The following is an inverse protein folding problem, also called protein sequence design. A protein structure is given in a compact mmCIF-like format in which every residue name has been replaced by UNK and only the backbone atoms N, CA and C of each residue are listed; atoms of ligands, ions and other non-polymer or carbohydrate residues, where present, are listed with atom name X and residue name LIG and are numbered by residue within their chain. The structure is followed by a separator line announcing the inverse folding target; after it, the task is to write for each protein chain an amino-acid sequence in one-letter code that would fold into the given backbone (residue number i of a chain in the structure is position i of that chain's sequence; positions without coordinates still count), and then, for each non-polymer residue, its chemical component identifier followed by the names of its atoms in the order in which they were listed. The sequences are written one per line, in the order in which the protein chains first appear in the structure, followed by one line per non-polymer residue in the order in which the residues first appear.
data_IF_403339805516
#
_entry.id   IF_403339805516
#
_cell.length_a   1.000
_cell.length_b   1.000
_cell.length_c   1.000
_cell.angle_alpha   90.00
_cell.angle_beta   90.00
_cell.angle_gamma   90.00
#
_symmetry.space_group_name_H-M   'P 1'
#
loop_
_entity.id
_entity.type
_entity.pdbx_description
1 polymer ?
#
# COMPACT_ATOMS: atom_id res chain seq x y z
N UNK A 1 14.61 39.74 -27.74
CA UNK A 1 13.59 40.30 -27.40
C UNK A 1 13.16 38.75 -26.22
N UNK A 2 12.89 39.40 -25.39
CA UNK A 2 12.30 38.23 -24.15
C UNK A 2 10.95 37.72 -24.01
N UNK A 3 11.06 36.57 -24.28
CA UNK A 3 9.53 35.30 -24.45
C UNK A 3 8.72 35.67 -23.75
N UNK A 4 7.51 36.32 -23.55
CA UNK A 4 6.83 36.42 -22.60
C UNK A 4 6.22 35.44 -21.38
N UNK A 5 6.63 35.09 -20.61
CA UNK A 5 6.93 33.75 -19.82
C UNK A 5 5.11 33.24 -19.75
N UNK A 6 4.07 34.25 -20.09
CA UNK A 6 2.63 34.30 -20.18
C UNK A 6 2.18 33.39 -21.17
N UNK A 7 2.65 33.94 -22.49
CA UNK A 7 2.50 33.05 -23.64
C UNK A 7 3.09 31.52 -24.04
N UNK A 8 4.25 31.72 -23.14
CA UNK A 8 4.53 29.91 -22.62
C UNK A 8 3.41 29.05 -22.47
N UNK A 9 3.20 29.82 -20.98
CA UNK A 9 1.98 28.87 -20.18
C UNK A 9 0.93 28.56 -21.02
N UNK A 10 0.09 29.64 -21.41
CA UNK A 10 -1.20 29.73 -22.43
C UNK A 10 -1.01 28.86 -23.47
N UNK A 11 0.29 28.46 -23.97
CA UNK A 11 0.82 27.55 -25.29
C UNK A 11 0.95 25.81 -25.03
N UNK A 12 1.49 26.25 -23.60
CA UNK A 12 1.64 24.82 -23.31
C UNK A 12 0.50 24.18 -22.45
N UNK A 13 -0.49 24.85 -21.75
CA UNK A 13 -2.11 24.61 -21.69
C UNK A 13 -3.00 24.47 -22.68
N UNK A 14 -2.65 25.31 -23.75
CA UNK A 14 -3.44 24.88 -25.35
C UNK A 14 -3.34 23.58 -25.78
N UNK A 15 -1.64 23.05 -25.65
CA UNK A 15 -1.01 21.48 -25.96
C UNK A 15 -1.82 20.41 -25.19
N UNK A 16 -1.75 20.57 -23.78
CA UNK A 16 -2.16 19.57 -22.82
C UNK A 16 -3.59 19.54 -22.76
N UNK A 17 -4.62 20.90 -23.08
CA UNK A 17 -5.93 20.53 -23.25
C UNK A 17 -6.26 19.32 -24.60
N UNK A 18 -5.51 19.84 -25.82
CA UNK A 18 -5.78 18.77 -26.98
C UNK A 18 -5.43 18.04 -27.10
N UNK A 19 -4.34 17.06 -26.11
CA UNK A 19 -3.63 15.82 -25.60
C UNK A 19 -4.50 14.88 -24.92
N UNK A 20 -5.81 15.48 -24.68
CA UNK A 20 -6.15 15.21 -23.10
C UNK A 20 -5.77 15.24 -22.01
N UNK A 21 -6.27 15.09 -20.60
CA UNK A 21 -5.56 15.24 -19.73
C UNK A 21 -4.07 14.74 -19.40
N UNK A 22 -2.84 15.31 -19.28
CA UNK A 22 -1.42 14.69 -19.86
C UNK A 22 -0.87 14.78 -18.61
N UNK A 23 -1.31 14.12 -17.08
CA UNK A 23 -0.35 13.19 -16.18
C UNK A 23 0.91 13.38 -16.34
N UNK A 24 1.65 14.51 -15.74
CA UNK A 24 3.30 14.84 -15.83
C UNK A 24 3.49 13.85 -14.84
N UNK A 25 2.97 13.34 -13.57
CA UNK A 25 3.19 12.69 -12.51
C UNK A 25 2.04 11.91 -12.08
N UNK A 26 2.40 11.23 -11.33
CA UNK A 26 1.86 10.31 -10.22
C UNK A 26 2.01 10.04 -8.74
N UNK A 27 1.07 9.68 -7.89
CA UNK A 27 1.67 9.44 -6.54
C UNK A 27 1.49 7.77 -6.32
N UNK A 28 2.28 6.88 -5.31
CA UNK A 28 2.77 6.20 -4.86
C UNK A 28 2.56 5.99 -3.60
N UNK A 29 1.65 5.54 -2.70
CA UNK A 29 2.37 4.94 -1.17
C UNK A 29 1.92 3.50 -0.89
N UNK A 30 2.98 3.20 -0.40
CA UNK A 30 3.57 2.03 0.14
C UNK A 30 3.04 1.61 1.92
N UNK A 31 2.58 0.67 2.58
CA UNK A 31 2.56 0.51 3.70
C UNK A 31 4.05 0.00 4.07
N UNK A 32 5.03 0.42 4.99
CA UNK A 32 6.08 -0.49 5.31
C UNK A 32 5.90 -1.28 6.51
N UNK A 33 6.57 -2.37 6.92
CA UNK A 33 6.56 -3.36 8.05
C UNK A 33 7.11 -2.41 9.58
N UNK A 34 5.93 -2.94 10.20
CA UNK A 34 6.23 -2.23 11.73
C UNK A 34 7.19 -2.99 11.97
N UNK A 35 7.67 -3.79 12.05
CA UNK A 35 9.05 -4.37 12.63
C UNK A 35 10.23 -3.59 12.73
N UNK A 36 10.16 -2.83 11.32
CA UNK A 36 11.11 -2.19 11.21
C UNK A 36 11.64 -0.57 12.29
N UNK A 37 12.00 -0.64 13.03
CA UNK A 37 11.99 0.26 14.19
C UNK A 37 13.58 1.50 13.79
N UNK A 38 14.45 1.01 12.89
CA UNK A 38 15.58 1.62 12.69
C UNK A 38 15.09 2.15 11.44
N UNK A 39 15.52 3.62 11.70
CA UNK A 39 15.30 4.46 10.53
C UNK A 39 16.41 4.56 9.64
N UNK A 40 17.34 4.08 9.80
CA UNK A 40 18.26 4.09 8.65
C UNK A 40 18.27 2.43 7.32
N UNK A 41 17.36 1.53 8.40
CA UNK A 41 16.72 0.51 8.03
C UNK A 41 15.36 0.82 7.11
N UNK A 42 14.96 1.96 7.37
CA UNK A 42 13.63 1.86 6.72
C UNK A 42 14.17 2.77 5.58
N UNK A 43 15.22 3.26 5.45
CA UNK A 43 15.54 4.56 5.06
C UNK A 43 15.99 3.63 3.63
N UNK A 44 16.87 2.65 3.90
CA UNK A 44 17.48 1.86 2.85
C UNK A 44 16.60 1.08 2.33
N UNK A 45 15.78 0.42 2.79
CA UNK A 45 14.42 -0.08 2.46
C UNK A 45 13.55 0.60 1.25
N UNK A 46 12.98 1.76 1.49
CA UNK A 46 12.21 2.51 1.30
C UNK A 46 13.51 2.84 -0.56
N UNK A 47 14.90 3.79 -0.19
CA UNK A 47 16.12 3.84 -1.60
C UNK A 47 15.82 2.44 -2.42
N UNK A 48 15.56 1.30 -1.84
CA UNK A 48 15.70 -0.09 -2.97
C UNK A 48 14.37 -0.07 -3.43
N UNK A 49 13.28 0.28 -2.94
CA UNK A 49 11.75 0.46 -3.41
C UNK A 49 11.79 1.20 -4.36
N UNK A 50 12.11 2.68 -4.32
CA UNK A 50 12.08 3.76 -5.16
C UNK A 50 13.16 3.53 -6.51
N UNK A 51 14.26 2.84 -6.29
CA UNK A 51 15.27 2.72 -7.22
C UNK A 51 14.76 1.53 -8.08
N UNK A 52 14.33 0.79 -7.49
CA UNK A 52 13.75 -0.79 -8.58
C UNK A 52 12.72 -0.52 -9.19
N UNK A 53 11.60 0.34 -8.85
CA UNK A 53 10.25 0.27 -9.27
C UNK A 53 10.28 1.12 -10.22
N UNK A 54 11.26 2.21 -10.02
CA UNK A 54 10.50 3.90 -10.76
C UNK A 54 12.08 4.00 -11.21
N UNK A 55 12.91 4.34 -10.29
CA UNK A 55 14.16 5.32 -11.15
C UNK A 55 14.72 4.28 -12.37
N UNK A 56 14.99 2.37 -11.81
CA UNK A 56 15.22 1.93 -13.28
C UNK A 56 14.39 1.74 -14.01
N UNK A 57 13.56 2.47 -14.09
CA UNK A 57 12.38 2.80 -15.63
C UNK A 57 13.10 3.94 -16.08
N UNK A 58 13.64 4.42 -15.68
CA UNK A 58 14.67 5.75 -16.04
C UNK A 58 13.14 7.23 -15.25
N UNK A 59 12.61 6.45 -14.53
CA UNK A 59 11.41 7.90 -13.82
C UNK A 59 12.64 8.33 -12.98
N UNK A 60 12.02 10.01 -12.80
CA UNK A 60 12.86 11.01 -11.58
C UNK A 60 11.49 10.67 -10.74
N UNK A 61 11.78 10.17 -9.33
CA UNK A 61 11.17 9.93 -8.13
C UNK A 61 11.97 11.17 -6.91
N UNK A 62 11.28 11.68 -5.79
CA UNK A 62 11.08 12.04 -5.11
C UNK A 62 9.97 11.17 -4.17
N UNK A 63 10.69 11.62 -2.75
CA UNK A 63 10.50 9.95 -1.82
C UNK A 63 10.09 10.67 -0.22
N UNK A 64 9.24 10.66 0.17
CA UNK A 64 9.35 10.53 2.19
C UNK A 64 8.54 9.07 2.66
N UNK A 65 9.15 9.26 3.85
CA UNK A 65 9.09 8.11 4.58
C UNK A 65 8.30 9.02 5.88
N UNK A 66 7.05 8.37 6.47
CA UNK A 66 6.38 8.65 7.47
C UNK A 66 6.15 7.85 8.71
N UNK A 67 6.24 8.05 9.85
CA UNK A 67 5.65 6.63 10.64
C UNK A 67 5.18 7.46 11.94
N UNK A 68 3.98 8.16 11.38
CA UNK A 68 3.25 8.73 12.61
C UNK A 68 2.34 7.58 13.22
N UNK A 69 2.14 8.01 14.22
CA UNK A 69 0.86 6.87 14.72
C UNK A 69 0.82 5.03 14.43
N UNK A 70 2.32 4.57 14.68
CA UNK A 70 2.60 3.48 14.26
C UNK A 70 1.87 2.85 12.89
N UNK A 71 1.96 3.61 12.02
CA UNK A 71 1.31 3.60 10.19
C UNK A 71 2.78 3.82 9.42
N UNK A 72 3.78 3.59 9.56
CA UNK A 72 4.96 3.51 8.37
C UNK A 72 4.27 3.78 7.07
N UNK A 73 4.92 4.42 6.51
CA UNK A 73 4.24 4.14 5.06
C UNK A 73 5.67 5.57 4.51
N UNK A 74 6.02 4.85 2.99
CA UNK A 74 6.63 5.50 1.87
C UNK A 74 5.25 6.37 0.77
N UNK A 75 6.09 7.45 0.99
CA UNK A 75 4.95 8.00 -0.35
C UNK A 75 6.02 9.24 -1.51
N UNK A 76 5.78 8.62 -2.85
CA UNK A 76 6.33 8.66 -3.94
C UNK A 76 5.82 9.81 -5.20
N UNK A 77 6.59 10.57 -5.08
CA UNK A 77 6.32 11.33 -6.22
C UNK A 77 7.17 11.15 -7.38
N UNK A 78 6.53 10.46 -8.19
CA UNK A 78 7.22 10.05 -9.69
C UNK A 78 6.74 10.49 -10.97
N UNK A 79 7.65 10.84 -12.40
CA UNK A 79 7.41 11.46 -13.55
C UNK A 79 6.44 10.07 -14.34
N UNK A 80 5.93 10.84 -15.13
CA UNK A 80 4.75 9.68 -15.75
C UNK A 80 6.32 9.72 -17.00
N UNK A 81 7.17 10.24 -17.66
CA UNK A 81 8.11 9.98 -18.53
C UNK A 81 9.60 10.11 -18.11
N UNK A 82 10.16 8.87 -18.70
CA UNK A 82 12.22 8.79 -18.58
C UNK A 82 12.43 10.05 -18.74
N UNK A 83 13.97 9.89 -17.74
CA UNK A 83 14.55 11.27 -18.41
C UNK A 83 15.45 10.60 -18.61
N UNK A 84 16.36 10.75 -20.18
CA UNK A 84 17.16 10.27 -20.95
C UNK A 84 18.09 11.34 -21.58
N UNK A 85 18.88 11.51 -21.82
CA UNK A 85 19.74 12.08 -21.94
C UNK A 85 19.67 13.98 -21.82
N UNK A 86 19.48 14.49 -20.74
CA UNK A 86 18.97 15.62 -20.54
C UNK A 86 17.29 16.40 -20.86
N UNK A 87 16.54 15.50 -21.61
CA UNK A 87 15.51 15.45 -22.08
C UNK A 87 14.28 14.11 -21.36
N UNK A 88 13.25 14.70 -20.77
CA UNK A 88 11.82 13.87 -20.85
C UNK A 88 11.47 13.08 -22.36
N UNK A 89 11.96 11.91 -22.46
CA UNK A 89 11.57 11.36 -23.20
C UNK A 89 9.89 11.30 -23.73
N UNK A 90 9.57 11.18 -25.48
CA UNK A 90 8.74 11.28 -25.86
C UNK A 90 7.41 10.25 -25.34
N UNK A 91 7.85 9.17 -24.96
CA UNK A 91 7.30 7.93 -24.35
C UNK A 91 6.68 7.90 -22.92
N UNK A 92 5.93 7.37 -22.78
CA UNK A 92 5.05 7.74 -20.93
C UNK A 92 5.67 6.14 -20.64
N UNK A 93 5.83 5.75 -19.43
CA UNK A 93 5.41 4.61 -18.30
C UNK A 93 3.99 4.80 -18.14
N UNK A 94 3.31 3.88 -19.31
CA UNK A 94 1.69 3.64 -18.75
C UNK A 94 1.14 3.16 -17.55
N UNK A 95 1.31 3.01 -16.31
CA UNK A 95 0.64 2.55 -15.15
C UNK A 95 -0.77 2.28 -15.53
N UNK A 96 -1.23 0.80 -15.98
CA UNK A 96 -2.12 0.31 -16.15
C UNK A 96 -1.91 -0.56 -15.25
N UNK A 97 -3.10 -1.55 -14.89
CA UNK A 97 -3.20 -2.35 -13.97
C UNK A 97 -2.68 -3.56 -14.01
N UNK A 98 -2.08 -4.14 -15.27
CA UNK A 98 -0.52 -5.06 -15.66
C UNK A 98 0.42 -4.52 -14.44
N UNK A 99 0.69 -3.64 -14.87
CA UNK A 99 2.22 -2.90 -14.32
C UNK A 99 2.03 -2.50 -13.12
N UNK A 100 0.83 -1.79 -12.62
CA UNK A 100 0.76 -1.73 -11.17
C UNK A 100 0.61 -3.07 -10.41
N UNK A 101 0.32 -4.33 -11.17
CA UNK A 101 0.40 -5.63 -9.81
C UNK A 101 1.90 -5.88 -10.28
N UNK A 102 2.72 -5.37 -11.62
CA UNK A 102 4.16 -5.45 -11.20
C UNK A 102 5.20 -4.87 -10.19
N UNK A 103 4.74 -3.76 -10.16
CA UNK A 103 5.27 -2.86 -8.93
C UNK A 103 4.77 -3.28 -8.04
N UNK A 104 3.94 -3.75 -7.41
CA UNK A 104 3.53 -4.59 -5.93
C UNK A 104 4.04 -5.74 -5.92
N UNK A 105 4.33 -6.56 -6.93
CA UNK A 105 5.07 -8.05 -6.82
C UNK A 105 6.50 -7.47 -6.23
N UNK A 106 6.92 -6.82 -7.10
CA UNK A 106 8.39 -6.40 -7.11
C UNK A 106 9.12 -5.65 -5.83
N UNK A 107 7.74 -4.76 -4.81
CA UNK A 107 8.09 -4.29 -3.77
C UNK A 107 8.08 -4.96 -2.62
N UNK A 108 6.98 -5.82 -2.60
CA UNK A 108 6.63 -7.11 -2.18
C UNK A 108 7.83 -8.23 -1.95
N UNK A 109 8.75 -8.35 -3.18
CA UNK A 109 9.70 -8.87 -2.91
C UNK A 109 10.90 -8.52 -2.03
N UNK A 110 11.28 -7.10 -3.08
CA UNK A 110 12.52 -6.15 -1.99
C UNK A 110 12.39 -5.95 -0.95
N UNK A 111 11.24 -6.10 -0.25
CA UNK A 111 10.95 -6.03 0.98
C UNK A 111 10.93 -7.20 2.24
N UNK A 112 10.47 -8.38 1.85
CA UNK A 112 10.96 -9.83 2.12
C UNK A 112 12.26 -10.51 1.99
N UNK A 113 12.98 -9.78 0.93
CA UNK A 113 14.33 -10.06 0.65
C UNK A 113 15.03 -8.89 1.98
N UNK A 114 14.82 -7.80 1.91
CA UNK A 114 15.09 -7.04 3.17
C UNK A 114 14.92 -7.79 4.50
N UNK A 115 13.49 -7.85 4.73
CA UNK A 115 13.46 -8.65 5.78
C UNK A 115 14.43 -9.71 6.33
N UNK A 116 14.87 -10.77 4.98
CA UNK A 116 15.83 -11.72 5.30
C UNK A 116 17.10 -11.60 5.96
N UNK A 117 17.28 -10.45 4.86
CA UNK A 117 18.88 -9.76 5.06
C UNK A 117 19.38 -8.93 6.40
N UNK A 118 17.99 -8.66 7.03
CA UNK A 118 18.27 -8.34 8.19
C UNK A 118 17.65 -8.67 9.33
N UNK A 119 17.70 -10.40 9.38
CA UNK A 119 16.40 -10.71 10.35
C UNK A 119 15.43 -10.48 10.66
N UNK A 120 14.65 -9.61 10.66
CA UNK A 120 13.34 -9.03 10.52
C UNK A 120 12.15 -10.79 10.41
N UNK A 121 11.25 -10.56 11.35
CA UNK A 121 10.10 -11.64 11.51
C UNK A 121 8.52 -11.04 10.87
N UNK A 122 8.79 -10.33 9.62
CA UNK A 122 7.73 -10.38 8.80
C UNK A 122 7.80 -10.81 7.84
N UNK A 123 6.44 -11.20 6.63
CA UNK A 123 5.97 -11.30 5.42
C UNK A 123 4.81 -10.49 4.48
N UNK A 124 5.72 -9.88 3.47
CA UNK A 124 4.68 -9.19 2.71
C UNK A 124 4.23 -10.09 1.53
N UNK A 125 2.58 -9.89 1.47
CA UNK A 125 2.17 -10.73 0.19
C UNK A 125 1.42 -9.60 -0.45
N UNK A 126 1.88 -9.29 -2.02
CA UNK A 126 0.84 -8.35 -2.13
C UNK A 126 -0.22 -9.11 -3.38
N UNK A 127 -0.11 -10.38 -2.98
CA UNK A 127 -1.47 -11.03 -3.91
C UNK A 127 -2.90 -10.68 -3.25
N UNK A 128 -4.32 -10.82 -3.92
CA UNK A 128 -5.61 -10.69 -2.97
C UNK A 128 -5.63 -11.49 -1.93
N UNK A 129 -7.21 -11.25 -1.54
CA UNK A 129 -7.34 -12.11 -0.05
C UNK A 129 -7.57 -13.76 -1.23
N UNK A 130 -8.28 -13.94 -2.09
CA UNK A 130 -8.42 -14.91 -3.03
C UNK A 130 -7.68 -15.78 -3.78
N UNK A 131 -6.15 -15.19 -4.27
CA UNK A 131 -5.25 -15.92 -4.47
C UNK A 131 -4.07 -16.29 -3.69
N UNK A 132 -4.69 -16.07 -1.91
CA UNK A 132 -3.88 -16.67 -1.58
C UNK A 132 -5.12 -17.51 -0.43
N UNK A 133 -6.18 -18.14 -0.89
CA UNK A 133 -6.87 -18.83 -0.47
C UNK A 133 -7.60 -18.81 0.94
N UNK A 134 -7.76 -17.10 1.16
CA UNK A 134 -7.99 -17.05 2.45
C UNK A 134 -9.58 -16.19 1.98
N UNK A 135 -10.66 -17.14 2.63
CA UNK A 135 -12.49 -16.38 2.17
C UNK A 135 -12.89 -15.83 3.03
N UNK A 136 -11.84 -14.41 3.09
CA UNK A 136 -12.72 -12.98 4.19
C UNK A 136 -12.57 -12.15 2.96
N UNK A 137 -13.53 -11.14 3.28
CA UNK A 137 -13.77 -9.63 2.11
C UNK A 137 -13.04 -8.74 2.72
N UNK A 138 -11.93 -8.31 1.69
CA UNK A 138 -11.06 -7.14 2.11
C UNK A 138 -11.75 -5.80 2.40
N UNK A 139 -11.49 -5.10 3.36
CA UNK A 139 -11.95 -3.68 3.57
C UNK A 139 -11.57 -2.73 2.06
N UNK A 140 -12.17 -1.58 2.05
CA UNK A 140 -12.38 -0.44 1.48
C UNK A 140 -11.77 0.56 1.79
N UNK A 141 -10.67 1.33 1.35
CA UNK A 141 -9.88 2.28 1.91
C UNK A 141 -10.81 3.60 1.94
N UNK A 142 -10.41 4.30 3.16
CA UNK A 142 -11.81 5.09 3.42
C UNK A 142 -11.29 6.44 2.55
N UNK A 143 -9.89 6.75 2.72
CA UNK A 143 -9.45 8.06 1.69
C UNK A 143 -9.01 9.41 2.94
N UNK A 144 -7.88 10.16 2.35
CA UNK A 144 -7.84 10.78 3.08
C UNK A 144 -9.59 12.05 3.81
N UNK A 145 -9.84 12.11 3.40
CA UNK A 145 -11.33 13.01 3.32
C UNK A 145 -12.53 12.38 4.05
N UNK A 146 -12.31 10.90 3.88
CA UNK A 146 -13.60 10.70 4.46
C UNK A 146 -13.01 9.89 6.24
N UNK A 147 -11.63 10.02 6.39
CA UNK A 147 -10.99 10.00 7.40
C UNK A 147 -11.26 10.91 8.23
N UNK A 148 -11.13 12.57 7.57
CA UNK A 148 -11.16 14.24 8.63
C UNK A 148 -12.94 14.52 8.52
N UNK A 149 -14.02 13.71 7.70
CA UNK A 149 -14.96 14.22 8.39
C UNK A 149 -15.90 12.63 8.67
N UNK A 150 -16.26 13.23 10.15
CA UNK A 150 -16.69 12.42 11.18
C UNK A 150 -16.79 10.85 10.27
N UNK A 151 -16.29 10.32 10.81
CA UNK A 151 -15.95 8.45 9.79
C UNK A 151 -17.35 8.00 10.52
N UNK A 152 -18.24 7.98 11.17
CA UNK A 152 -19.48 7.20 11.26
C UNK A 152 -20.72 7.45 10.28
N UNK A 153 -20.52 8.35 9.03
CA UNK A 153 -22.07 9.18 8.02
C UNK A 153 -21.47 8.52 7.08
N UNK A 154 -19.74 7.88 6.25
CA UNK A 154 -19.38 8.02 5.64
C UNK A 154 -19.91 6.92 4.51
N UNK A 155 -20.36 6.05 3.11
CA UNK A 155 -20.63 5.39 3.11
C UNK A 155 -19.71 4.12 2.55
N UNK A 156 -18.41 4.59 2.63
CA UNK A 156 -17.54 3.65 2.67
C UNK A 156 -17.03 3.03 4.43
N UNK A 157 -17.43 3.65 5.39
CA UNK A 157 -17.37 3.33 6.84
C UNK A 157 -18.43 2.37 6.95
N UNK A 158 -19.71 2.31 6.59
CA UNK A 158 -20.91 1.55 6.66
C UNK A 158 -20.61 0.26 5.71
N UNK A 159 -19.95 0.34 5.18
CA UNK A 159 -19.44 -0.81 3.80
C UNK A 159 -18.64 -1.62 4.49
N UNK A 160 -18.15 -0.81 5.03
CA UNK A 160 -16.45 -1.19 5.70
C UNK A 160 -17.09 -2.32 6.88
N UNK A 161 -18.08 -1.47 7.75
CA UNK A 161 -18.62 -2.22 8.77
C UNK A 161 -19.43 -3.40 8.79
N UNK A 162 -20.25 -3.24 7.65
CA UNK A 162 -20.93 -4.72 7.09
C UNK A 162 -19.75 -5.30 6.45
N UNK A 163 -18.93 -5.18 6.29
CA UNK A 163 -17.48 -6.36 5.69
C UNK A 163 -17.19 -6.98 6.96
N UNK A 164 -16.97 -6.32 7.76
CA UNK A 164 -16.64 -7.10 9.18
C UNK A 164 -17.48 -7.70 9.34
N UNK A 165 -18.66 -7.28 9.76
CA UNK A 165 -19.95 -8.00 10.26
C UNK A 165 -20.16 -9.41 9.38
N UNK A 166 -19.59 -9.64 7.83
CA UNK A 166 -19.72 -10.69 7.03
C UNK A 166 -18.78 -11.74 7.78
N UNK A 167 -16.85 -10.47 7.73
CA UNK A 167 -15.74 -11.56 7.85
C UNK A 167 -16.03 -12.30 9.60
N UNK A 168 -17.03 -11.32 10.63
CA UNK A 168 -16.87 -12.55 11.53
C UNK A 168 -17.64 -13.32 11.36
N UNK A 169 -18.86 -13.69 10.86
CA UNK A 169 -19.58 -14.75 10.66
C UNK A 169 -18.99 -15.77 9.80
N UNK A 170 -18.07 -15.58 9.04
CA UNK A 170 -17.41 -16.30 8.54
C UNK A 170 -16.01 -16.99 9.25
N UNK A 171 -15.53 -15.96 10.01
CA UNK A 171 -14.65 -16.66 11.20
C UNK A 171 -15.15 -17.52 12.17
N UNK A 172 -16.45 -17.57 12.27
CA UNK A 172 -16.94 -17.88 13.55
C UNK A 172 -17.33 -19.57 12.58
N UNK A 173 -17.33 -19.81 11.95
CA UNK A 173 -17.58 -21.08 10.74
C UNK A 173 -16.30 -21.75 10.50
N UNK A 174 -15.43 -20.72 10.37
CA UNK A 174 -14.26 -21.15 9.68
C UNK A 174 -13.26 -20.26 10.35
N UNK A 175 -12.48 -20.78 11.59
CA UNK A 175 -11.59 -20.31 12.06
C UNK A 175 -10.14 -20.25 12.19
N UNK A 176 -10.07 -21.61 11.27
CA UNK A 176 -8.78 -21.64 10.23
C UNK A 176 -8.21 -20.47 9.40
N UNK A 177 -9.46 -19.72 9.35
CA UNK A 177 -8.93 -18.35 8.39
C UNK A 177 -7.78 -17.67 9.02
N UNK A 178 -8.02 -17.64 10.09
CA UNK A 178 -7.13 -16.57 11.33
C UNK A 178 -5.66 -17.04 11.26
N UNK A 179 -5.59 -18.01 11.29
CA UNK A 179 -4.10 -18.92 10.97
C UNK A 179 -3.53 -18.34 9.75
N UNK A 180 -4.48 -18.53 8.43
CA UNK A 180 -4.02 -18.46 7.08
C UNK A 180 -3.56 -16.80 7.56
N UNK A 181 -4.53 -16.34 7.79
CA UNK A 181 -3.85 -14.58 7.61
C UNK A 181 -2.76 -14.23 8.79
N UNK A 182 -2.63 -14.91 9.37
CA UNK A 182 -1.14 -14.63 10.59
C UNK A 182 -0.08 -14.81 9.34
N UNK A 183 -0.09 -16.69 8.99
CA UNK A 183 1.09 -17.01 8.56
C UNK A 183 1.40 -16.50 7.50
N UNK A 184 0.30 -15.65 6.81
CA UNK A 184 0.60 -14.44 5.33
C UNK A 184 1.74 -13.29 5.64
N UNK A 185 1.59 -12.89 7.66
CA UNK A 185 2.54 -11.64 7.35
C UNK A 185 3.58 -12.10 8.17
N UNK A 186 3.75 -13.02 8.75
CA UNK A 186 5.02 -13.83 9.62
C UNK A 186 5.60 -14.58 9.16
N UNK A 187 6.82 -14.81 8.85
CA UNK A 187 8.37 -16.18 8.55
C UNK A 187 7.50 -17.09 9.89
N UNK A 188 7.73 -16.50 11.06
CA UNK A 188 7.33 -17.67 11.92
C UNK A 188 6.27 -16.62 12.88
N UNK A 189 5.16 -17.54 13.70
CA UNK A 189 4.03 -16.84 14.42
C UNK A 189 4.21 -17.75 15.75
N UNK A 190 3.68 -16.99 16.99
CA UNK A 190 3.66 -17.29 18.16
C UNK A 190 2.10 -17.48 18.35
N UNK A 191 1.80 -18.54 19.46
CA UNK A 191 0.45 -18.04 20.32
C UNK A 191 0.04 -16.70 20.33
N UNK A 192 0.85 -15.54 20.38
CA UNK A 192 0.13 -14.13 20.92
C UNK A 192 0.27 -13.26 19.51
N UNK A 193 0.94 -14.01 18.18
CA UNK A 193 0.20 -13.35 16.74
C UNK A 193 -0.86 -13.86 16.37
N UNK A 194 -1.27 -15.29 17.37
CA UNK A 194 -2.48 -15.25 16.45
C UNK A 194 -3.60 -14.53 17.46
N UNK A 195 -3.47 -14.49 18.77
CA UNK A 195 -4.47 -13.73 19.78
C UNK A 195 -4.37 -12.27 19.68
N UNK A 196 -3.10 -11.76 18.54
CA UNK A 196 -3.39 -10.56 18.47
C UNK A 196 -4.48 -10.14 17.01
N UNK A 197 -3.88 -11.40 16.25
CA UNK A 197 -5.06 -11.00 15.05
C UNK A 197 -6.61 -11.25 15.59
N UNK A 198 -6.71 -12.27 16.46
CA UNK A 198 -8.15 -12.64 16.88
C UNK A 198 -8.70 -11.31 17.93
N UNK A 199 -7.76 -10.63 18.53
CA UNK A 199 -8.41 -8.92 19.29
C UNK A 199 -8.80 -8.27 18.05
N UNK A 200 -7.76 -8.77 17.28
CA UNK A 200 -8.45 -7.05 15.77
C UNK A 200 -9.41 -7.52 15.16
N UNK A 201 -9.75 -8.98 14.99
CA UNK A 201 -10.74 -9.09 13.99
C UNK A 201 -12.46 -9.25 15.10
N UNK A 202 -11.76 -9.07 16.21
CA UNK A 202 -13.07 -8.92 17.38
C UNK A 202 -13.49 -7.82 17.24
N UNK A 203 -12.59 -7.04 16.91
CA UNK A 203 -12.60 -5.52 16.96
C UNK A 203 -12.86 -4.66 18.40
N UNK A 204 -12.25 -5.36 19.00
CA UNK A 204 -12.11 -4.81 20.66
C UNK A 204 -13.44 -5.39 21.66
N UNK A 205 -14.38 -5.97 21.02
CA UNK A 205 -15.15 -6.86 21.57
C UNK A 205 -14.71 -8.10 22.24
N UNK A 206 -14.36 -7.90 23.61
CA UNK A 206 -14.08 -9.13 24.66
C UNK A 206 -14.52 -10.27 24.65
N UNK A 207 -16.18 -10.66 24.51
CA UNK A 207 -17.11 -11.58 24.15
C UNK A 207 -16.37 -12.41 22.58
N UNK A 208 -16.76 -11.54 21.54
CA UNK A 208 -15.80 -11.86 20.55
C UNK A 208 -15.17 -12.82 20.06
N UNK A 209 -13.90 -11.95 21.09
CA UNK A 209 -12.88 -12.47 21.55
C UNK A 209 -12.32 -13.40 21.75
N UNK A 210 -12.88 -13.92 23.16
CA UNK A 210 -13.39 -14.92 24.03
C UNK A 210 -13.92 -16.30 22.82
N UNK A 211 -14.66 -15.94 22.30
CA UNK A 211 -15.68 -16.67 21.12
C UNK A 211 -14.75 -17.41 20.21
N UNK A 212 -14.08 -16.44 19.07
CA UNK A 212 -13.28 -16.84 18.28
C UNK A 212 -12.06 -17.48 18.96
N UNK A 213 -11.63 -17.20 20.03
CA UNK A 213 -10.28 -18.10 21.03
C UNK A 213 -10.83 -19.62 20.84
N UNK A 214 -12.05 -19.60 21.47
CA UNK A 214 -12.54 -21.20 21.79
C UNK A 214 -12.50 -21.93 20.55
N UNK A 215 -12.95 -21.14 19.17
CA UNK A 215 -12.69 -22.23 18.48
C UNK A 215 -11.46 -22.35 17.40
N UNK A 216 -10.57 -21.87 18.25
CA UNK A 216 -9.36 -21.99 17.22
C UNK A 216 -8.51 -22.94 18.25
#
# INVERSE_FOLDING_TARGET
GHADPIKNEKSLGAKEKFLGSCKTGFTANFALPLEIKDDSHLLELTERIVKECYVKNGLIAEWATHSDKGNPHLHILATTRPWEEGNFSESRLRIDREKLLEIRHLAAEITNQFGQERGYNYHVDARSYEDRGINLIPSRHMGSKAYHKHNEESRIAHENNEIHQQNLVELLDHPEEILKLVATQKVVFTQADIEREVFKRAGGDMHLYNLLKSRL
#
